data_IF_573660061505
#
_entry.id   IF_573660061505
#
_cell.length_a   1.000
_cell.length_b   1.000
_cell.length_c   1.000
_cell.angle_alpha   90.00
_cell.angle_beta   90.00
_cell.angle_gamma   90.00
#
_symmetry.space_group_name_H-M   'P 1'
#
loop_
_entity.id
_entity.type
_entity.pdbx_description
1 polymer ?
#
# COMPACT_ATOMS: atom_id res chain seq x y z
N UNK A 1 -19.44 -5.00 -28.63
CA UNK A 1 -19.82 -5.94 -27.28
C UNK A 1 -20.01 -4.56 -26.34
N UNK A 2 -21.35 -4.13 -25.84
CA UNK A 2 -21.41 -3.53 -24.73
C UNK A 2 -20.88 -4.62 -23.46
N UNK A 3 -19.65 -4.43 -22.60
CA UNK A 3 -19.66 -5.06 -21.56
C UNK A 3 -20.51 -4.13 -20.34
N UNK A 4 -21.08 -5.21 -20.04
CA UNK A 4 -22.04 -4.44 -18.71
C UNK A 4 -21.16 -4.47 -17.57
N UNK A 5 -20.78 -3.11 -16.94
CA UNK A 5 -20.21 -3.57 -15.83
C UNK A 5 -20.85 -3.99 -14.69
N UNK A 6 -20.86 -4.58 -13.88
CA UNK A 6 -21.54 -5.39 -12.77
C UNK A 6 -22.16 -4.57 -11.72
N UNK A 7 -22.93 -5.01 -11.36
CA UNK A 7 -23.36 -3.71 -9.91
C UNK A 7 -21.97 -3.95 -8.69
N UNK A 8 -21.70 -4.90 -8.74
CA UNK A 8 -20.56 -4.99 -7.71
C UNK A 8 -19.89 -4.10 -7.85
N UNK A 9 -19.16 -4.11 -9.44
CA UNK A 9 -18.04 -3.40 -9.64
C UNK A 9 -18.45 -1.69 -9.83
N UNK A 10 -19.87 -1.26 -9.84
CA UNK A 10 -20.04 0.13 -9.70
C UNK A 10 -20.44 0.48 -8.01
N UNK A 11 -20.62 -0.53 -7.09
CA UNK A 11 -20.30 -0.33 -6.47
C UNK A 11 -19.51 -0.24 -5.45
N UNK A 12 -17.89 -0.72 -5.90
CA UNK A 12 -16.76 -0.70 -5.64
C UNK A 12 -16.33 1.13 -5.89
N UNK A 13 -16.11 1.47 -7.49
CA UNK A 13 -15.71 2.73 -8.13
C UNK A 13 -16.93 3.45 -7.27
N UNK A 14 -18.10 3.65 -6.94
CA UNK A 14 -18.76 4.71 -6.01
C UNK A 14 -17.82 5.09 -4.56
N UNK A 15 -17.76 3.61 -3.65
CA UNK A 15 -16.68 3.69 -2.73
C UNK A 15 -15.84 4.12 -2.58
N UNK A 16 -14.64 3.82 -3.89
CA UNK A 16 -13.50 4.71 -3.94
C UNK A 16 -13.55 6.12 -4.59
N UNK A 17 -14.32 6.48 -5.11
CA UNK A 17 -14.74 7.95 -5.35
C UNK A 17 -14.96 8.59 -4.30
N UNK A 18 -16.33 8.12 -3.29
CA UNK A 18 -16.31 8.78 -2.00
C UNK A 18 -15.16 8.95 -1.15
N UNK A 19 -14.11 7.84 -1.27
CA UNK A 19 -12.99 7.98 -0.21
C UNK A 19 -12.03 8.82 -0.66
N UNK A 20 -12.21 8.82 -1.82
CA UNK A 20 -11.11 10.39 -2.74
C UNK A 20 -11.67 11.09 -2.31
N UNK A 21 -12.66 11.45 -2.25
CA UNK A 21 -13.89 13.13 -2.16
C UNK A 21 -13.18 13.05 -0.30
N UNK A 22 -13.75 12.21 0.02
CA UNK A 22 -13.48 12.49 1.93
C UNK A 22 -11.74 13.01 2.09
N UNK A 23 -10.92 12.11 1.03
CA UNK A 23 -9.33 12.75 1.62
C UNK A 23 -8.78 13.98 1.15
N UNK A 24 -9.80 14.54 -0.21
CA UNK A 24 -9.67 15.97 -0.35
C UNK A 24 -10.53 16.88 0.50
N UNK A 25 -11.60 16.53 1.00
CA UNK A 25 -12.13 17.57 1.66
C UNK A 25 -11.54 17.87 2.80
N UNK A 26 -11.04 16.59 3.79
CA UNK A 26 -9.69 16.90 4.82
C UNK A 26 -9.09 17.75 4.50
N UNK A 27 -8.76 17.27 3.52
CA UNK A 27 -7.22 18.05 2.97
C UNK A 27 -7.31 19.46 2.76
N UNK A 28 -8.50 19.88 2.15
CA UNK A 28 -8.77 21.30 1.89
C UNK A 28 -8.73 22.12 3.19
N UNK A 29 -10.27 21.59 4.11
CA UNK A 29 -10.54 22.28 5.70
C UNK A 29 -9.51 21.94 6.83
N UNK A 30 -8.74 20.82 6.87
CA UNK A 30 -7.84 20.32 8.40
C UNK A 30 -6.27 20.37 7.83
N UNK A 31 -6.05 20.37 6.66
CA UNK A 31 -4.53 20.50 5.97
C UNK A 31 -4.13 18.65 5.93
N UNK A 32 -2.99 18.85 5.09
CA UNK A 32 -2.25 17.79 4.64
C UNK A 32 -1.79 16.74 6.16
N UNK A 33 -1.62 17.26 6.91
CA UNK A 33 -0.95 16.55 7.99
C UNK A 33 -1.82 15.52 8.90
N UNK A 34 -3.35 16.33 8.53
CA UNK A 34 -4.78 16.11 9.33
C UNK A 34 -4.92 14.30 8.37
N UNK A 35 -4.50 14.43 7.21
CA UNK A 35 -5.13 13.52 6.16
C UNK A 35 -4.01 12.60 6.41
N UNK A 36 -2.88 12.94 5.82
CA UNK A 36 -1.63 11.73 6.50
C UNK A 36 -1.86 11.07 8.26
N UNK A 37 -2.41 11.78 9.31
CA UNK A 37 -2.61 10.97 9.84
C UNK A 37 -3.63 9.86 10.36
N UNK A 38 -5.08 10.51 9.60
CA UNK A 38 -6.06 9.84 9.46
C UNK A 38 -5.84 8.74 8.58
N UNK A 39 -4.93 8.65 7.71
CA UNK A 39 -4.62 7.59 6.56
C UNK A 39 -3.77 6.45 7.49
N UNK A 40 -2.91 7.33 8.37
CA UNK A 40 -2.07 6.63 9.27
C UNK A 40 -3.08 5.75 10.29
N UNK A 41 -3.39 6.26 10.56
CA UNK A 41 -5.08 5.13 11.73
C UNK A 41 -5.34 4.01 11.11
N UNK A 42 -6.02 4.82 9.78
CA UNK A 42 -7.22 3.74 9.08
C UNK A 42 -6.52 2.50 8.32
N UNK A 43 -5.37 2.90 8.03
CA UNK A 43 -4.53 1.63 7.30
C UNK A 43 -3.45 0.93 8.34
N UNK A 44 -3.44 1.90 9.67
CA UNK A 44 -3.04 0.33 10.64
C UNK A 44 -4.22 -0.25 11.40
N UNK A 45 -5.40 0.50 11.51
CA UNK A 45 -5.93 -0.31 12.16
C UNK A 45 -6.77 -1.72 11.19
N UNK A 46 -7.03 -1.53 9.97
CA UNK A 46 -6.96 -2.63 9.09
C UNK A 46 -5.68 -3.55 8.72
N UNK A 47 -4.40 -3.00 8.71
CA UNK A 47 -3.42 -4.10 8.79
C UNK A 47 -3.56 -4.93 9.90
N UNK A 48 -3.85 -4.63 11.22
CA UNK A 48 -3.88 -5.42 13.05
C UNK A 48 -4.81 -6.30 12.62
N UNK A 49 -6.14 -6.11 11.97
CA UNK A 49 -7.16 -6.66 11.84
C UNK A 49 -7.44 -8.12 11.15
N UNK A 50 -6.50 -7.63 9.73
CA UNK A 50 -6.49 -8.03 8.54
C UNK A 50 -5.20 -9.02 7.77
N UNK A 51 -4.12 -8.85 8.13
CA UNK A 51 -2.53 -8.42 7.51
C UNK A 51 -2.44 -10.18 7.68
N UNK A 52 -2.32 -10.92 9.22
CA UNK A 52 -1.90 -12.00 9.03
C UNK A 52 -3.07 -13.05 9.34
N UNK A 53 -3.97 -12.78 9.23
CA UNK A 53 -5.16 -13.63 8.81
C UNK A 53 -5.47 -14.30 7.07
N UNK A 54 -5.17 -12.77 6.01
CA UNK A 54 -5.02 -12.82 5.25
C UNK A 54 -3.57 -13.65 4.72
N UNK A 55 -2.74 -13.62 5.17
CA UNK A 55 -0.88 -14.24 4.75
C UNK A 55 -1.35 -15.70 5.10
N UNK A 56 -2.26 -15.96 6.07
CA UNK A 56 -2.57 -17.84 6.12
C UNK A 56 -3.57 -18.19 4.77
N UNK A 57 -4.61 -17.25 4.32
CA UNK A 57 -5.55 -17.24 3.59
C UNK A 57 -4.89 -17.77 2.10
N UNK A 58 -3.67 -17.19 2.17
CA UNK A 58 -3.14 -16.99 0.57
C UNK A 58 -2.24 -18.26 0.67
N UNK A 59 -1.65 -18.37 1.76
CA UNK A 59 -0.70 -19.49 1.76
C UNK A 59 0.61 -18.82 1.49
N UNK A 60 0.75 -18.06 1.88
CA UNK A 60 2.34 -16.67 2.07
C UNK A 60 2.96 -17.00 3.10
N UNK A 61 2.55 -18.15 3.98
CA UNK A 61 2.85 -18.11 5.63
C UNK A 61 4.31 -18.85 5.81
N UNK A 62 4.84 -19.59 4.98
CA UNK A 62 6.27 -20.78 4.55
C UNK A 62 7.28 -19.72 3.63
N UNK A 63 6.57 -18.73 2.57
CA UNK A 63 7.70 -17.88 2.17
C UNK A 63 8.75 -17.21 2.78
N UNK A 64 9.30 -16.94 2.54
CA UNK A 64 10.63 -15.31 3.23
C UNK A 64 9.83 -14.14 3.36
N UNK A 65 9.65 -13.51 4.58
CA UNK A 65 8.83 -12.30 5.24
C UNK A 65 8.81 -11.59 3.67
N UNK A 66 9.99 -10.78 3.66
CA UNK A 66 9.98 -9.72 2.28
C UNK A 66 9.45 -10.74 0.95
N UNK A 67 9.48 -11.73 0.25
CA UNK A 67 8.94 -12.26 -0.38
C UNK A 67 7.25 -12.21 0.10
N UNK A 68 6.70 -12.95 0.72
CA UNK A 68 5.36 -12.90 1.24
C UNK A 68 4.82 -11.24 1.61
N UNK A 69 5.60 -10.61 1.88
CA UNK A 69 4.69 -9.01 2.17
C UNK A 69 4.55 -8.84 0.80
N UNK A 70 5.33 -8.81 -0.44
CA UNK A 70 5.61 -8.46 -1.66
C UNK A 70 4.61 -9.44 -2.26
N UNK A 71 4.42 -11.26 -2.32
CA UNK A 71 3.16 -11.35 -3.21
C UNK A 71 2.16 -11.67 -2.36
N UNK A 72 1.73 -10.75 -0.86
CA UNK A 72 0.63 -9.96 -0.54
C UNK A 72 -0.16 -9.17 -1.63
N UNK A 73 0.56 -8.50 -1.23
CA UNK A 73 0.23 -6.79 -2.33
C UNK A 73 -0.58 -7.20 -3.80
N UNK A 74 0.49 -8.33 -4.11
CA UNK A 74 0.16 -8.64 -6.00
C UNK A 74 -1.35 -9.38 -5.48
N UNK A 75 -1.82 -10.15 -4.61
CA UNK A 75 -2.52 -10.90 -4.10
C UNK A 75 -4.01 -9.93 -4.15
N UNK A 76 -3.89 -9.87 -2.78
CA UNK A 76 -4.81 -8.45 -2.13
C UNK A 76 -5.33 -7.64 -3.03
N UNK A 77 -4.32 -7.06 -3.49
CA UNK A 77 -5.22 -5.51 -4.26
C UNK A 77 -5.50 -6.45 -5.86
N UNK A 78 -5.40 -7.55 -6.38
CA UNK A 78 -5.64 -8.21 -7.51
C UNK A 78 -7.31 -8.45 -7.48
N UNK A 79 -7.00 -8.88 -6.15
CA UNK A 79 -8.87 -9.17 -5.85
C UNK A 79 -9.98 -7.77 -5.96
N UNK A 80 -9.35 -6.73 -5.69
CA UNK A 80 -9.98 -5.33 -6.00
C UNK A 80 -9.40 -4.46 -6.96
N UNK A 81 -8.73 -5.75 -8.12
CA UNK A 81 -8.90 -4.96 -9.73
C UNK A 81 -7.52 -4.13 -9.53
N UNK A 82 -7.03 -3.70 -8.89
CA UNK A 82 -5.51 -3.16 -8.96
C UNK A 82 -4.66 -4.12 -8.94
N UNK A 83 -3.61 -3.58 -10.43
CA UNK A 83 -2.90 -4.18 -10.89
C UNK A 83 -1.44 -3.70 -10.12
N UNK A 84 -0.78 -4.44 -9.22
CA UNK A 84 0.53 -4.72 -9.14
C UNK A 84 1.41 -5.56 -9.58
N UNK A 85 2.75 -5.03 -9.81
CA UNK A 85 3.58 -5.87 -10.74
C UNK A 85 4.94 -6.14 -9.31
N UNK A 86 5.24 -7.55 -9.63
CA UNK A 86 5.91 -8.57 -8.47
C UNK A 86 7.43 -8.40 -8.84
N UNK A 87 8.74 -8.44 -8.50
CA UNK A 87 9.74 -9.00 -8.92
C UNK A 87 10.35 -9.24 -7.55
N UNK A 88 10.83 -10.47 -7.58
CA UNK A 88 11.72 -11.06 -6.71
C UNK A 88 13.07 -11.05 -7.22
N UNK A 89 13.95 -10.37 -5.96
CA UNK A 89 15.17 -10.07 -5.98
C UNK A 89 16.19 -10.99 -5.68
N UNK A 90 15.69 -11.33 -4.27
CA UNK A 90 15.99 -12.58 -3.80
C UNK A 90 15.06 -13.13 -2.43
N UNK A 91 15.56 -13.81 -1.90
CA UNK A 91 14.71 -13.99 -0.53
C UNK A 91 14.37 -13.29 0.52
N UNK A 92 15.08 -12.56 0.81
CA UNK A 92 15.43 -11.18 1.66
C UNK A 92 14.92 -9.89 1.30
N UNK A 93 14.38 -9.94 -0.41
CA UNK A 93 14.38 -8.40 -1.16
C UNK A 93 13.11 -9.27 -2.16
N UNK A 94 12.20 -7.95 -2.17
CA UNK A 94 11.12 -8.30 -3.00
C UNK A 94 10.60 -6.96 -3.39
N UNK A 95 10.29 -6.71 -4.54
CA UNK A 95 9.84 -5.47 -5.28
C UNK A 95 8.23 -5.51 -5.59
N UNK A 96 7.78 -4.10 -5.39
CA UNK A 96 6.16 -4.04 -5.43
C UNK A 96 6.23 -3.08 -6.37
N UNK A 97 5.39 -2.86 -7.33
CA UNK A 97 5.14 -1.88 -8.54
C UNK A 97 3.38 -1.80 -8.75
N UNK A 98 3.33 -0.88 -8.16
CA UNK A 98 1.84 -0.32 -8.43
C UNK A 98 1.16 0.27 -9.81
N UNK A 99 0.36 -0.22 -10.66
CA UNK A 99 -0.23 0.54 -12.19
C UNK A 99 -1.05 1.25 -11.80
N UNK A 100 -0.94 2.51 -12.30
CA UNK A 100 -2.23 3.37 -12.42
C UNK A 100 -3.55 2.77 -13.34
N UNK A 101 -4.99 2.72 -13.05
CA UNK A 101 -5.37 3.33 -11.80
C UNK A 101 -4.78 2.27 -10.61
N UNK A 102 -4.49 3.10 -9.40
CA UNK A 102 -4.37 2.59 -8.32
C UNK A 102 -5.28 2.51 -7.20
N UNK A 103 -6.30 2.06 -6.75
CA UNK A 103 -7.27 1.61 -6.16
C UNK A 103 -8.22 2.43 -6.52
N UNK A 104 -8.32 3.61 -5.08
CA UNK A 104 -9.00 4.99 -5.45
C UNK A 104 -8.65 5.84 -5.97
N UNK A 105 -7.58 5.84 -6.43
CA UNK A 105 -6.52 6.95 -7.06
C UNK A 105 -7.02 6.82 -8.88
N UNK A 106 -7.48 7.42 -9.03
CA UNK A 106 -8.45 7.29 -10.21
C UNK A 106 -8.86 8.64 -10.61
N UNK A 107 -8.67 8.93 -12.15
CA UNK A 107 -9.32 10.23 -12.35
C UNK A 107 -8.26 11.58 -11.65
N UNK A 108 -8.81 12.85 -12.32
CA UNK A 108 -7.80 14.17 -12.50
C UNK A 108 -7.72 14.10 -10.60
N UNK A 109 -8.82 14.37 -10.15
CA UNK A 109 -8.71 14.17 -8.91
C UNK A 109 -7.52 13.85 -7.80
N UNK A 110 -6.73 12.85 -8.14
CA UNK A 110 -5.73 12.11 -7.41
C UNK A 110 -3.99 13.76 -7.43
N UNK A 111 -4.52 14.23 -8.23
CA UNK A 111 -3.63 15.80 -8.30
C UNK A 111 -3.64 16.49 -7.05
N UNK A 112 -4.85 16.62 -6.72
CA UNK A 112 -5.49 17.05 -5.05
C UNK A 112 -4.92 16.54 -3.98
N UNK A 113 -4.53 14.96 -4.26
CA UNK A 113 -4.41 14.25 -3.28
C UNK A 113 -3.19 14.84 -2.76
N UNK A 114 -2.76 15.40 -1.04
CA UNK A 114 -1.12 15.42 -0.41
C UNK A 114 -0.45 13.95 -0.67
N UNK A 115 0.93 13.84 -0.96
CA UNK A 115 1.91 13.04 -0.31
C UNK A 115 1.21 12.49 0.78
N UNK A 116 1.07 13.00 1.92
CA UNK A 116 1.28 12.72 3.10
C UNK A 116 -0.11 11.78 3.58
N UNK A 117 -1.07 11.71 2.44
CA UNK A 117 -1.98 10.38 2.72
C UNK A 117 -1.54 9.40 2.18
N UNK A 118 -0.42 9.31 0.93
CA UNK A 118 0.16 8.21 0.57
C UNK A 118 0.88 7.84 1.77
N UNK A 119 2.02 8.79 2.76
CA UNK A 119 2.86 8.26 3.74
C UNK A 119 2.08 7.61 4.81
N UNK A 120 0.94 8.48 4.61
CA UNK A 120 0.19 8.26 6.12
C UNK A 120 -0.23 6.38 5.81
N UNK A 121 -0.50 6.02 4.75
CA UNK A 121 -0.77 4.52 4.40
C UNK A 121 0.46 3.86 4.79
N UNK A 122 1.54 3.82 4.14
CA UNK A 122 2.78 3.68 3.84
C UNK A 122 2.90 3.27 5.60
N UNK A 123 3.12 4.42 5.93
CA UNK A 123 3.48 3.81 7.41
C UNK A 123 2.40 3.38 8.76
N UNK A 124 1.39 3.42 8.13
CA UNK A 124 -0.07 2.15 8.70
C UNK A 124 0.19 0.94 8.19
N UNK A 125 0.69 0.61 6.99
CA UNK A 125 0.76 -0.57 6.16
C UNK A 125 2.18 -1.48 6.47
N UNK A 126 2.86 -0.62 5.65
CA UNK A 126 4.29 -1.52 5.46
C UNK A 126 5.03 -1.34 6.22
N UNK A 127 5.30 0.01 7.26
CA UNK A 127 5.88 -0.17 8.45
C UNK A 127 6.20 -1.62 9.70
N UNK A 128 4.52 -1.71 9.68
CA UNK A 128 3.93 -2.77 10.20
C UNK A 128 3.90 -4.01 9.90
N UNK A 129 4.70 -4.62 9.12
CA UNK A 129 4.54 -5.91 8.25
C UNK A 129 5.95 -6.84 9.21
N UNK A 130 6.38 -6.06 9.38
CA UNK A 130 7.98 -6.90 10.63
C UNK A 130 7.47 -7.03 11.84
N UNK A 131 6.93 -5.73 12.55
CA UNK A 131 6.10 -6.62 14.05
C UNK A 131 5.47 -7.43 13.63
N UNK A 132 4.11 -7.40 12.86
CA UNK A 132 3.34 -8.33 12.98
C UNK A 132 4.03 -9.74 12.63
N UNK A 133 4.88 -10.27 11.57
CA UNK A 133 5.55 -11.21 11.09
C UNK A 133 6.58 -11.49 12.23
N UNK A 134 7.06 -10.72 13.53
CA UNK A 134 7.87 -10.69 14.39
C UNK A 134 9.34 -11.02 13.43
N UNK A 135 9.61 -10.25 12.37
CA UNK A 135 10.92 -10.07 12.17
C UNK A 135 10.87 -8.66 12.27
N UNK A 136 11.87 -8.03 13.36
CA UNK A 136 12.53 -6.48 13.70
C UNK A 136 13.30 -6.31 12.58
N UNK A 137 13.93 -7.26 11.88
CA UNK A 137 14.91 -6.83 10.61
C UNK A 137 13.75 -6.76 9.34
N UNK A 138 12.75 -6.73 9.02
CA UNK A 138 12.20 -6.35 7.93
C UNK A 138 11.53 -5.14 7.91
N UNK A 139 11.79 -4.39 6.60
CA UNK A 139 11.27 -2.78 6.16
C UNK A 139 10.95 -2.55 5.31
N UNK A 140 10.18 -1.89 4.46
CA UNK A 140 9.86 -0.92 3.49
C UNK A 140 10.72 0.33 2.97
N UNK A 141 11.37 -0.09 1.57
CA UNK A 141 11.99 1.27 1.16
C UNK A 141 11.12 1.83 -0.13
N UNK A 142 10.83 2.78 0.61
CA UNK A 142 9.84 3.15 -1.09
C UNK A 142 10.88 3.89 -2.06
N UNK A 143 10.66 3.91 -3.32
CA UNK A 143 11.70 4.57 -4.30
C UNK A 143 11.05 5.00 -5.26
N UNK A 144 9.84 5.31 -5.38
CA UNK A 144 8.96 6.47 -6.14
C UNK A 144 7.24 6.19 -5.26
N UNK A 145 7.07 7.72 -5.15
CA UNK A 145 5.81 7.85 -4.56
C UNK A 145 4.83 8.35 -5.53
N UNK A 146 5.15 8.07 -6.91
CA UNK A 146 4.35 8.38 -8.03
C UNK A 146 2.96 7.55 -8.02
N UNK A 147 1.73 8.45 -8.10
CA UNK A 147 0.63 8.05 -8.46
C UNK A 147 -0.06 8.54 -9.82
N UNK A 148 0.48 8.68 -10.36
CA UNK A 148 0.29 9.03 -11.49
C UNK A 148 0.52 7.80 -12.97
N UNK A 149 0.90 8.01 -13.94
CA UNK A 149 0.58 6.98 -14.63
C UNK A 149 2.24 6.41 -15.63
N UNK A 150 3.38 7.25 -15.28
CA UNK A 150 4.36 6.61 -15.90
C UNK A 150 4.76 5.54 -15.03
N UNK A 151 5.54 6.12 -13.81
CA UNK A 151 6.84 5.20 -12.84
C UNK A 151 5.30 4.16 -12.14
N UNK A 152 4.72 4.86 -11.31
CA UNK A 152 4.05 4.34 -10.32
C UNK A 152 4.52 3.78 -9.20
N UNK A 153 3.68 3.95 -8.25
CA UNK A 153 4.35 3.79 -6.83
C UNK A 153 5.16 2.02 -6.72
N UNK A 154 6.35 2.77 -6.50
CA UNK A 154 7.52 1.30 -6.69
C UNK A 154 7.69 1.57 -5.18
N UNK A 155 8.03 0.41 -4.50
CA UNK A 155 9.41 0.39 -3.23
C UNK A 155 9.79 -1.37 -3.36
N UNK A 156 10.27 -1.65 -2.43
CA UNK A 156 10.98 -3.18 -1.88
C UNK A 156 10.45 -3.40 -0.22
N UNK A 157 10.66 -4.58 0.14
CA UNK A 157 9.96 -4.97 0.78
C UNK A 157 11.39 -5.55 1.12
N UNK A 158 12.59 -5.20 2.16
CA UNK A 158 13.93 -5.89 2.75
C UNK A 158 14.41 -6.98 4.28
N UNK A 159 14.72 -7.86 4.33
CA UNK A 159 15.40 -7.84 5.86
C UNK A 159 16.84 -7.85 5.58
N UNK A 160 17.11 -7.32 6.30
CA UNK A 160 18.24 -5.91 7.18
C UNK A 160 19.47 -7.14 8.00
N UNK A 161 20.57 -7.45 8.23
CA UNK A 161 21.28 -7.87 9.27
C UNK A 161 21.24 -7.55 10.88
N UNK A 162 20.40 -6.55 10.67
CA UNK A 162 20.45 -5.86 11.73
C UNK A 162 18.72 -5.68 12.51
N UNK A 163 18.22 -5.59 13.69
CA UNK A 163 16.72 -5.35 13.76
C UNK A 163 16.94 -3.71 13.59
N UNK A 164 15.84 -3.07 13.38
CA UNK A 164 15.43 -1.78 12.92
C UNK A 164 14.70 -1.20 14.07
N UNK A 165 14.82 -0.48 14.31
CA UNK A 165 13.96 0.90 15.06
C UNK A 165 12.79 1.27 14.48
N UNK A 166 11.82 1.76 15.05
CA UNK A 166 10.44 2.17 14.30
C UNK A 166 10.78 2.57 13.08
N UNK A 167 11.44 4.33 13.26
CA UNK A 167 11.70 4.87 12.34
C UNK A 167 12.14 4.18 10.87
N UNK A 168 13.34 3.40 11.26
CA UNK A 168 13.73 2.28 9.97
C UNK A 168 12.69 1.49 8.88
N UNK A 169 11.85 1.11 9.81
CA UNK A 169 10.66 0.33 8.95
C UNK A 169 10.34 1.01 7.58
N UNK A 170 9.95 2.27 7.67
CA UNK A 170 9.82 2.69 6.44
C UNK A 170 10.90 3.90 6.09
N UNK A 171 11.35 3.52 4.79
CA UNK A 171 12.96 4.45 4.09
C UNK A 171 12.15 5.26 2.91
N UNK A 172 12.57 6.49 2.54
CA UNK A 172 12.63 6.65 1.32
C UNK A 172 13.92 6.70 0.60
N UNK A 173 13.98 6.13 -1.12
CA UNK A 173 14.98 6.12 -1.43
C UNK A 173 15.86 7.78 -1.26
N UNK A 174 16.69 8.12 -1.56
CA UNK A 174 17.92 9.48 -1.92
C UNK A 174 16.88 9.40 -2.99
N UNK A 175 16.75 10.67 -3.90
CA UNK A 175 16.62 11.29 -5.09
C UNK A 175 17.61 11.36 -6.13
#
# INVERSE_FOLDING_TARGET
>A
MTSTTSPIEVQAHLHHQYFLGLQLMVSVEEGKEVVGEWMFRLFRRQHEEKFLSSVGKLGLDDLPHAVACAKYHVLSNGVGGVRVEYMEETDTKAWVRFRYPRWMYDGPAICGIPVEASRGFMKGWYAQNGVSLKNPRLGFVCVSEDLTVQFGFCGYFKEYDHDLAPEERLQFAPD
#
